data_IF_973405223121
#
_entry.id   IF_973405223121
#
_cell.length_a   1.000
_cell.length_b   1.000
_cell.length_c   1.000
_cell.angle_alpha   90.00
_cell.angle_beta   90.00
_cell.angle_gamma   90.00
#
_symmetry.space_group_name_H-M   'P 1'
#
loop_
_entity.id
_entity.type
_entity.pdbx_description
1 polymer ?
#
# COMPACT_ATOMS: atom_id res chain seq x y z
N UNK A 1 10.80 -17.41 10.46
CA UNK A 1 11.86 -17.82 10.29
C UNK A 1 12.51 -17.98 9.13
N UNK A 2 12.06 -18.55 8.34
CA UNK A 2 12.82 -18.48 6.89
C UNK A 2 12.73 -17.44 5.87
N UNK A 3 11.04 -16.30 6.73
CA UNK A 3 10.88 -15.07 6.00
C UNK A 3 11.43 -13.94 6.64
N UNK A 4 12.02 -14.35 7.44
CA UNK A 4 12.00 -13.30 8.83
C UNK A 4 13.69 -12.10 8.28
N UNK A 5 13.02 -11.10 8.64
CA UNK A 5 14.25 -9.85 8.30
C UNK A 5 14.08 -9.67 6.55
N UNK A 6 13.04 -10.19 6.08
CA UNK A 6 12.99 -9.93 4.27
C UNK A 6 12.85 -8.07 4.12
N UNK A 7 12.81 -7.75 3.16
CA UNK A 7 12.18 -6.56 2.28
C UNK A 7 10.94 -6.66 1.90
N UNK A 8 10.85 -5.54 1.17
CA UNK A 8 9.73 -5.53 0.06
C UNK A 8 10.11 -6.42 -0.95
N UNK A 9 11.06 -6.51 -1.11
CA UNK A 9 11.56 -7.45 -2.32
C UNK A 9 11.46 -9.43 -2.31
N UNK A 10 11.91 -9.39 -1.03
CA UNK A 10 11.75 -10.73 -0.34
C UNK A 10 10.52 -11.27 -0.19
N UNK A 11 9.28 -10.15 0.20
CA UNK A 11 7.85 -9.91 0.40
C UNK A 11 7.14 -10.75 -0.62
N UNK A 12 7.40 -9.99 -1.78
CA UNK A 12 6.87 -9.70 -3.03
C UNK A 12 7.39 -11.31 -3.72
N UNK A 13 8.32 -11.49 -3.67
CA UNK A 13 9.04 -12.96 -4.61
C UNK A 13 7.80 -14.27 -3.76
N UNK A 14 8.26 -13.92 -2.05
CA UNK A 14 7.32 -15.01 -1.47
C UNK A 14 5.92 -15.54 -1.97
N UNK A 15 5.21 -13.91 -2.11
CA UNK A 15 3.74 -13.73 -2.47
C UNK A 15 3.56 -14.43 -3.84
N UNK A 16 4.59 -13.73 -4.52
CA UNK A 16 4.32 -14.09 -6.04
C UNK A 16 4.65 -15.84 -6.39
N UNK A 17 4.99 -16.60 -5.64
CA UNK A 17 5.85 -17.83 -5.96
C UNK A 17 4.32 -18.44 -4.80
N UNK A 18 3.96 -17.78 -3.62
CA UNK A 18 2.54 -18.71 -3.76
C UNK A 18 1.21 -18.10 -4.65
N UNK A 19 0.85 -17.08 -5.24
CA UNK A 19 0.35 -17.08 -6.29
C UNK A 19 0.33 -18.01 -7.39
N UNK A 20 1.42 -18.21 -7.79
CA UNK A 20 1.88 -19.20 -8.90
C UNK A 20 1.32 -20.83 -8.42
N UNK A 21 1.25 -21.39 -6.95
CA UNK A 21 0.85 -22.60 -6.19
C UNK A 21 -0.68 -22.05 -6.51
N UNK A 22 -1.60 -21.09 -5.89
CA UNK A 22 -2.81 -21.52 -6.44
C UNK A 22 -3.33 -21.36 -7.56
N UNK A 23 -2.85 -20.89 -8.49
CA UNK A 23 -2.64 -21.35 -9.62
C UNK A 23 -3.56 -19.81 -10.40
N UNK A 24 -4.91 -20.07 -11.43
CA UNK A 24 -5.46 -19.40 -12.01
C UNK A 24 -6.06 -17.94 -11.27
N UNK A 25 -6.10 -16.98 -11.73
CA UNK A 25 -6.43 -15.79 -10.99
C UNK A 25 -6.62 -14.78 -12.13
N UNK A 26 -7.87 -13.99 -12.30
CA UNK A 26 -7.61 -12.62 -13.22
C UNK A 26 -7.38 -11.29 -12.76
N UNK A 27 -7.93 -11.11 -11.27
CA UNK A 27 -7.35 -9.99 -10.64
C UNK A 27 -6.45 -10.54 -9.54
N UNK A 28 -5.53 -9.63 -8.88
CA UNK A 28 -4.61 -9.98 -7.75
C UNK A 28 -5.38 -8.33 -7.03
N UNK A 29 -5.61 -8.50 -6.10
CA UNK A 29 -5.59 -6.73 -5.13
C UNK A 29 -4.72 -6.82 -4.53
N UNK A 30 -3.81 -5.86 -4.00
CA UNK A 30 -3.15 -5.21 -3.10
C UNK A 30 -3.67 -3.69 -2.22
N UNK A 31 -3.11 -3.80 -1.19
CA UNK A 31 -3.39 -2.36 -0.58
C UNK A 31 -2.63 -1.37 -0.95
N UNK A 32 -2.18 0.21 -1.22
CA UNK A 32 -1.35 0.98 -1.45
C UNK A 32 -0.03 0.50 -1.36
N UNK A 33 -0.50 0.80 0.58
CA UNK A 33 1.01 0.34 1.56
C UNK A 33 0.35 0.06 2.71
N UNK A 34 1.68 -0.57 2.92
CA UNK A 34 1.11 -1.39 4.79
C UNK A 34 1.82 0.23 5.76
N UNK A 35 0.76 -0.13 6.30
CA UNK A 35 0.63 1.04 7.39
C UNK A 35 2.11 1.38 9.05
N UNK A 36 3.06 0.26 8.41
CA UNK A 36 4.19 -0.13 9.09
C UNK A 36 5.04 0.35 8.54
N UNK A 37 5.55 0.47 7.95
CA UNK A 37 6.76 0.93 6.91
C UNK A 37 6.19 1.61 6.03
N UNK A 38 5.07 1.96 5.17
CA UNK A 38 4.81 2.78 4.09
C UNK A 38 5.32 2.42 3.22
N UNK A 39 5.94 1.28 2.74
CA UNK A 39 6.79 0.95 1.42
C UNK A 39 6.24 1.29 0.31
N UNK A 40 4.84 0.63 0.28
CA UNK A 40 3.90 0.94 -1.29
C UNK A 40 4.74 -0.17 -2.28
N UNK A 41 5.85 -0.94 -1.85
CA UNK A 41 6.64 -1.66 -3.13
C UNK A 41 5.90 -3.31 -3.25
N UNK A 42 5.36 -3.66 -2.31
CA UNK A 42 5.24 -5.34 -2.69
C UNK A 42 4.41 -5.53 -3.35
N UNK A 43 3.41 -4.59 -3.71
CA UNK A 43 2.40 -5.21 -5.03
C UNK A 43 3.02 -5.28 -6.16
N UNK A 44 3.46 -3.80 -6.43
CA UNK A 44 4.27 -3.53 -7.60
C UNK A 44 5.66 -4.76 -8.10
N UNK A 45 5.83 -4.88 -6.82
CA UNK A 45 7.56 -6.24 -7.03
C UNK A 45 6.39 -7.23 -7.15
N UNK A 46 5.50 -8.00 -6.67
CA UNK A 46 4.49 -8.64 -7.57
C UNK A 46 4.12 -9.01 -8.74
N UNK A 47 3.60 -7.95 -9.11
CA UNK A 47 3.26 -7.83 -10.46
C UNK A 47 4.64 -7.84 -11.38
N UNK A 48 5.45 -7.15 -11.12
CA UNK A 48 6.83 -7.53 -11.98
C UNK A 48 7.37 -9.26 -11.87
N UNK A 49 7.26 -9.74 -10.84
CA UNK A 49 7.92 -10.76 -10.93
C UNK A 49 7.09 -12.16 -11.02
N UNK A 50 5.71 -11.39 -11.55
CA UNK A 50 4.39 -12.73 -12.43
C UNK A 50 4.63 -11.99 -13.75
N UNK A 51 5.20 -10.60 -14.02
CA UNK A 51 4.82 -10.65 -15.56
C UNK A 51 3.49 -9.98 -15.70
N UNK A 52 3.10 -9.07 -14.55
CA UNK A 52 1.84 -8.35 -15.14
C UNK A 52 1.45 -7.34 -15.24
N UNK A 53 0.45 -6.83 -16.07
CA UNK A 53 0.21 -5.01 -16.07
C UNK A 53 -0.27 -5.20 -14.65
N UNK A 54 0.57 -3.61 -14.18
CA UNK A 54 -0.25 -2.84 -12.37
C UNK A 54 -0.83 -2.26 -12.26
N UNK A 55 -1.31 -1.29 -12.33
CA UNK A 55 -2.03 -0.15 -11.89
C UNK A 55 -2.13 0.20 -10.19
N UNK A 56 -1.73 1.15 -10.05
CA UNK A 56 -1.99 1.68 -8.52
C UNK A 56 -2.54 2.28 -7.71
N UNK A 57 -2.55 2.86 -6.93
CA UNK A 57 -3.85 3.60 -6.18
C UNK A 57 -5.07 3.81 -7.20
N UNK A 58 -5.97 2.48 -7.17
CA UNK A 58 -7.20 2.42 -7.70
C UNK A 58 -8.43 2.39 -6.91
N UNK A 59 -9.14 3.75 -6.97
CA UNK A 59 -10.31 4.33 -6.37
C UNK A 59 -11.99 3.50 -6.85
N UNK A 60 -11.78 2.95 -8.40
CA UNK A 60 -12.94 2.17 -8.61
C UNK A 60 -12.76 1.23 -9.96
N UNK A 61 -12.93 0.47 -9.60
CA UNK A 61 -12.86 -1.18 -10.38
C UNK A 61 -14.10 -1.27 -11.49
N UNK A 62 -13.81 -1.59 -12.97
CA UNK A 62 -15.50 -1.91 -13.77
C UNK A 62 -14.31 -2.77 -14.30
N UNK A 63 -14.68 -4.06 -13.74
CA UNK A 63 -14.31 -5.36 -15.09
C UNK A 63 -15.18 -5.69 -16.14
N UNK A 64 -15.16 -5.79 -17.17
CA UNK A 64 -15.23 -5.77 -18.66
C UNK A 64 -15.14 -6.86 -19.63
N UNK A 65 -15.35 -8.33 -19.81
CA UNK A 65 -14.92 -9.36 -20.43
C UNK A 65 -13.41 -9.44 -20.83
N UNK A 66 -13.21 -10.04 -19.97
CA UNK A 66 -11.34 -10.23 -20.07
C UNK A 66 -10.61 -8.59 -20.17
N UNK A 67 -11.03 -8.03 -19.98
CA UNK A 67 -10.10 -6.35 -18.91
C UNK A 67 -10.82 -5.76 -18.01
N UNK A 68 -10.48 -4.93 -17.40
CA UNK A 68 -10.89 -3.90 -16.44
C UNK A 68 -10.77 -2.52 -16.62
N UNK A 69 -11.71 -1.63 -16.53
CA UNK A 69 -11.07 -0.34 -16.12
C UNK A 69 -11.51 0.11 -14.87
N UNK A 70 -10.40 0.77 -14.70
CA UNK A 70 -9.93 1.32 -13.36
C UNK A 70 -10.03 3.18 -13.48
N UNK A 71 -10.41 3.51 -12.04
CA UNK A 71 -10.18 5.17 -11.60
C UNK A 71 -8.79 5.04 -10.83
N UNK A 72 -7.74 5.10 -11.34
CA UNK A 72 -6.21 5.70 -10.52
C UNK A 72 -6.20 7.30 -9.87
N UNK A 73 -6.27 7.44 -8.92
CA UNK A 73 -6.11 8.92 -7.98
C UNK A 73 -4.82 9.05 -8.71
N UNK A 74 -4.51 10.41 -8.76
CA UNK A 74 -3.84 11.88 -8.93
C UNK A 74 -3.79 12.93 -8.04
N UNK A 75 -2.63 13.52 -7.64
CA UNK A 75 -2.59 14.39 -7.30
C UNK A 75 -3.80 16.06 -7.63
N UNK A 76 -3.94 15.59 -9.15
CA UNK A 76 -4.72 16.64 -9.43
C UNK A 76 -6.49 16.13 -9.96
N UNK A 77 -6.69 14.87 -9.52
CA UNK A 77 -7.87 13.50 -9.73
C UNK A 77 -7.77 12.87 -9.11
N UNK A 78 -8.08 12.24 -10.60
CA UNK A 78 -8.06 10.87 -11.44
C UNK A 78 -7.70 10.52 -12.90
N UNK A 79 -7.40 9.44 -13.45
CA UNK A 79 -6.93 9.15 -14.92
C UNK A 79 -7.88 7.66 -14.75
N UNK A 80 -8.73 7.71 -15.97
CA UNK A 80 -9.19 6.33 -16.56
C UNK A 80 -8.63 5.48 -17.24
N UNK A 81 -8.22 4.21 -17.09
CA UNK A 81 -7.28 2.95 -17.54
C UNK A 81 -7.83 1.67 -17.90
N UNK A 82 -7.46 1.37 -18.60
CA UNK A 82 -7.97 0.32 -19.18
C UNK A 82 -6.81 -0.63 -18.95
N UNK A 83 -7.22 -2.30 -18.67
CA UNK A 83 -5.99 -3.10 -18.80
C UNK A 83 -6.33 -3.97 -18.97
N UNK A 84 -5.67 -4.86 -19.74
CA UNK A 84 -5.53 -6.57 -20.14
C UNK A 84 -5.91 -7.64 -18.64
N UNK A 85 -6.35 -8.56 -18.34
CA UNK A 85 -6.70 -9.73 -17.20
C UNK A 85 -5.83 -10.67 -18.18
N UNK A 86 -4.82 -11.40 -17.39
CA UNK A 86 -4.64 -11.12 -15.84
C UNK A 86 -3.97 -9.68 -15.19
N UNK A 87 -4.26 -8.91 -14.23
CA UNK A 87 -3.99 -7.84 -13.48
C UNK A 87 -3.68 -7.82 -12.22
N UNK A 88 -2.68 -7.23 -11.88
CA UNK A 88 -2.45 -6.68 -10.42
C UNK A 88 -2.97 -5.27 -10.12
N UNK A 89 -3.68 -4.94 -9.38
CA UNK A 89 -4.18 -3.73 -9.02
C UNK A 89 -3.96 -3.07 -7.54
N UNK A 90 -3.37 -2.02 -6.91
CA UNK A 90 -3.52 -1.40 -5.37
C UNK A 90 -4.40 -0.89 -5.70
N UNK A 91 -5.33 -0.90 -4.31
CA UNK A 91 -6.37 -0.60 -4.18
C UNK A 91 -5.92 1.22 -3.16
N UNK A 92 -6.49 2.32 -3.34
CA UNK A 92 -6.12 3.59 -2.71
C UNK A 92 -7.61 3.43 -1.46
N UNK A 93 -7.50 4.02 -0.52
CA UNK A 93 -8.65 4.18 0.55
C UNK A 93 -9.87 5.19 -0.24
N UNK A 94 -9.80 5.74 -1.10
CA UNK A 94 -11.17 6.17 -1.88
C UNK A 94 -11.65 5.14 -2.50
N UNK A 95 -11.30 3.88 -2.52
CA UNK A 95 -12.68 3.06 -3.07
C UNK A 95 -13.28 2.60 -2.24
N UNK A 96 -13.28 3.23 -0.89
CA UNK A 96 -14.59 3.04 -0.01
C UNK A 96 -14.48 2.11 1.33
N UNK A 97 -15.51 1.84 2.20
CA UNK A 97 -15.71 1.54 3.54
C UNK A 97 -15.45 -0.01 3.44
N UNK A 98 -14.38 -0.80 3.99
CA UNK A 98 -14.63 -2.42 4.25
C UNK A 98 -16.05 -2.18 4.98
N UNK A 99 -17.08 -3.35 4.66
CA UNK A 99 -18.36 -3.64 5.63
C UNK A 99 -17.95 -4.57 6.92
N UNK A 100 -18.36 -3.87 7.29
CA UNK A 100 -18.74 -4.55 9.20
C UNK A 100 -19.18 -6.21 9.04
N UNK A 101 -18.33 -6.91 9.59
CA UNK A 101 -18.09 -8.01 9.98
C UNK A 101 -19.90 -8.75 10.57
N UNK A 102 -20.15 -9.61 10.11
CA UNK A 102 -22.40 -10.05 10.75
C UNK A 102 -21.30 -11.08 11.79
N UNK A 103 -22.05 -11.25 13.08
CA UNK A 103 -22.02 -12.22 13.65
C UNK A 103 -22.04 -13.73 13.25
N UNK A 104 -22.46 -14.48 12.80
CA UNK A 104 -22.84 -15.42 11.69
C UNK A 104 -21.57 -15.09 10.59
N UNK A 105 -21.00 -13.82 10.20
CA UNK A 105 -19.73 -14.27 9.31
C UNK A 105 -18.51 -14.84 10.77
N UNK A 106 -18.67 -14.26 11.62
CA UNK A 106 -17.36 -14.01 12.65
C UNK A 106 -17.17 -16.02 12.84
N UNK A 107 -18.86 -16.14 13.06
CA UNK A 107 -18.81 -17.72 13.81
C UNK A 107 -18.52 -18.88 12.60
N UNK A 108 -18.99 -18.31 10.79
CA UNK A 108 -18.21 -18.79 10.14
C UNK A 108 -16.91 -19.32 9.96
N UNK A 109 -16.09 -17.73 10.11
CA UNK A 109 -14.56 -17.98 9.88
C UNK A 109 -13.72 -18.68 10.73
N UNK A 110 -14.55 -18.62 12.08
CA UNK A 110 -13.71 -19.48 13.44
C UNK A 110 -13.34 -20.83 13.31
N UNK A 111 -14.55 -21.19 12.47
CA UNK A 111 -14.33 -22.62 12.10
C UNK A 111 -13.97 -23.03 10.81
N UNK A 112 -13.22 -22.14 9.61
CA UNK A 112 -12.26 -22.58 8.75
C UNK A 112 -11.15 -22.95 9.33
N UNK A 113 -10.75 -24.11 8.99
CA UNK A 113 -9.01 -24.13 8.99
C UNK A 113 -8.18 -23.73 7.62
N UNK A 114 -7.37 -22.87 8.20
CA UNK A 114 -6.55 -22.48 7.35
C UNK A 114 -5.70 -23.49 6.35
N UNK A 115 -5.40 -23.20 5.68
CA UNK A 115 -4.46 -24.08 4.99
C UNK A 115 -2.94 -23.44 4.90
N UNK A 116 -2.01 -23.83 5.94
CA UNK A 116 -0.98 -23.21 5.97
C UNK A 116 0.29 -24.03 5.17
N UNK A 117 0.69 -23.16 4.24
CA UNK A 117 2.03 -22.70 3.69
C UNK A 117 3.47 -23.38 3.71
N UNK A 118 4.54 -24.05 4.28
CA UNK A 118 5.90 -23.62 4.55
C UNK A 118 6.71 -23.29 3.29
N UNK A 119 7.69 -22.77 3.53
CA UNK A 119 8.62 -21.99 2.47
C UNK A 119 8.72 -23.41 1.25
N UNK A 120 8.96 -24.30 1.64
CA UNK A 120 9.12 -25.85 1.12
C UNK A 120 7.82 -25.66 -0.21
N UNK A 121 6.27 -25.37 0.43
CA UNK A 121 5.29 -25.89 -0.30
C UNK A 121 4.99 -24.74 -1.05
N UNK A 122 5.80 -23.76 -1.42
CA UNK A 122 4.98 -22.54 -2.14
C UNK A 122 6.79 -22.82 -3.36
N UNK A 123 7.60 -23.51 -2.87
CA UNK A 123 8.80 -23.96 -4.16
C UNK A 123 9.60 -22.79 -4.16
N UNK A 124 10.26 -21.77 -3.40
CA UNK A 124 10.54 -20.53 -2.70
C UNK A 124 12.27 -21.10 -2.96
N UNK A 125 13.30 -20.14 -3.38
CA UNK A 125 14.41 -20.08 -3.30
C UNK A 125 15.03 -19.44 -2.25
N UNK A 126 15.64 -19.81 -1.13
CA UNK A 126 16.19 -19.83 0.21
C UNK A 126 16.98 -18.05 0.18
N UNK A 127 17.73 -18.38 -0.93
CA UNK A 127 18.47 -16.96 -1.28
C UNK A 127 17.39 -15.52 -1.44
N UNK A 128 16.08 -16.00 -2.18
CA UNK A 128 15.39 -15.20 -2.37
C UNK A 128 14.16 -14.74 -1.12
N UNK A 129 14.23 -14.88 -0.18
CA UNK A 129 13.45 -15.02 1.09
C UNK A 129 14.23 -14.44 2.43
N UNK A 130 13.68 -14.12 3.15
CA UNK A 130 13.69 -13.44 4.18
C UNK A 130 15.55 -12.79 4.50
N UNK A 131 15.99 -12.65 5.72
CA UNK A 131 17.64 -11.93 5.66
C UNK A 131 18.86 -11.98 4.20
N UNK A 132 18.69 -13.56 4.16
CA UNK A 132 19.00 -13.75 2.48
C UNK A 132 18.75 -12.94 1.47
N UNK A 133 17.51 -12.71 1.00
CA UNK A 133 16.71 -12.40 0.13
C UNK A 133 16.80 -10.89 0.09
N UNK A 134 16.73 -9.77 0.94
CA UNK A 134 17.11 -9.01 0.95
C UNK A 134 17.48 -7.90 0.15
N UNK A 135 17.61 -6.68 -0.17
CA UNK A 135 17.93 -6.13 -1.41
C UNK A 135 18.19 -4.64 -0.29
N UNK A 136 17.47 -4.31 0.33
CA UNK A 136 17.31 -2.87 1.25
C UNK A 136 17.60 -3.58 3.04
N UNK A 137 18.68 -2.74 3.50
CA UNK A 137 19.76 -3.13 4.28
C UNK A 137 19.24 -2.16 5.50
N UNK A 138 18.53 -1.59 6.60
CA UNK A 138 18.22 -0.76 7.70
C UNK A 138 19.68 -0.91 8.69
N UNK A 139 20.10 0.53 8.30
CA UNK A 139 20.57 1.25 8.97
C UNK A 139 21.36 1.34 10.71
N UNK A 140 20.04 2.37 10.52
CA UNK A 140 19.26 3.20 12.03
C UNK A 140 17.93 3.73 11.62
N UNK A 141 17.88 3.40 12.60
CA UNK A 141 16.16 3.78 13.07
C UNK A 141 16.19 4.54 14.17
N UNK A 142 15.35 5.51 14.07
CA UNK A 142 15.32 6.77 15.26
C UNK A 142 14.60 7.15 15.21
N UNK A 143 13.68 7.66 16.20
CA UNK A 143 12.78 8.89 16.56
C UNK A 143 13.16 10.25 16.18
N UNK A 144 12.97 11.30 15.23
CA UNK A 144 13.31 12.76 15.01
C UNK A 144 12.67 13.34 16.43
N UNK A 145 13.35 13.95 16.53
CA UNK A 145 13.13 15.05 17.96
C UNK A 145 13.09 16.44 16.86
N UNK A 146 11.71 16.85 16.84
CA UNK A 146 11.31 17.65 16.64
C UNK A 146 10.74 18.78 17.37
N UNK A 147 11.54 19.83 17.50
CA UNK A 147 11.47 21.40 18.49
C UNK A 147 10.49 22.17 17.49
N UNK A 148 9.68 22.33 18.18
CA UNK A 148 8.63 23.54 17.71
C UNK A 148 8.69 24.47 18.45
N UNK A 149 8.48 25.87 17.97
CA UNK A 149 8.49 27.04 18.20
C UNK A 149 7.10 27.79 17.95
N UNK A 150 6.33 27.25 18.88
CA UNK A 150 4.78 28.27 18.05
C UNK A 150 4.71 29.60 18.80
N UNK A 151 4.83 30.09 17.62
CA UNK A 151 4.81 31.83 18.38
C UNK A 151 3.12 32.02 17.45
N UNK A 152 2.45 32.70 18.97
CA UNK A 152 1.19 33.07 18.82
C UNK A 152 0.72 34.11 18.48
N UNK A 153 0.22 34.63 16.95
CA UNK A 153 0.08 36.11 16.30
C UNK A 153 -1.12 36.65 17.30
N UNK A 154 -1.17 37.75 17.60
CA UNK A 154 -1.92 38.80 18.29
C UNK A 154 -2.75 39.84 17.49
N UNK A 155 -3.63 40.18 17.53
CA UNK A 155 -4.52 41.63 16.96
C UNK A 155 -5.71 41.87 18.28
N UNK A 156 -6.57 43.27 18.30
CA UNK A 156 -7.34 43.70 19.29
C UNK A 156 -8.66 43.52 18.30
N UNK A 157 -8.88 42.96 17.28
CA UNK A 157 -9.28 41.76 17.05
C UNK A 157 -9.59 40.62 15.68
N UNK A 158 -10.54 39.82 15.53
CA UNK A 158 -9.84 38.75 14.61
C UNK A 158 -9.82 38.88 12.97
N UNK A 159 -9.68 40.40 12.38
CA UNK A 159 -9.54 40.74 11.38
C UNK A 159 -8.41 41.48 11.51
N UNK A 160 -7.56 41.79 12.47
CA UNK A 160 -5.98 42.47 12.79
C UNK A 160 -5.06 41.40 13.20
N UNK A 161 -5.83 40.12 14.10
CA UNK A 161 -4.73 38.79 13.88
C UNK A 161 -5.11 38.29 12.79
N UNK A 162 -5.45 37.67 12.05
CA UNK A 162 -5.52 37.23 10.58
C UNK A 162 -4.57 37.95 9.49
N UNK A 163 -4.41 39.60 9.56
CA UNK A 163 -3.80 40.18 8.84
C UNK A 163 -2.04 40.00 8.85
N UNK A 164 -2.14 40.05 10.48
CA UNK A 164 -0.67 40.34 11.39
C UNK A 164 -0.11 38.55 10.78
N UNK A 165 -0.89 37.83 10.64
CA UNK A 165 -0.61 36.09 10.56
C UNK A 165 -0.16 36.08 9.32
N UNK A 166 -0.68 36.98 8.26
CA UNK A 166 -0.76 37.21 6.85
C UNK A 166 0.54 37.65 6.01
N UNK A 167 0.84 38.41 7.10
CA UNK A 167 2.34 39.13 7.04
C UNK A 167 3.33 38.54 7.21
N UNK A 168 3.11 38.12 8.30
CA UNK A 168 4.31 37.07 9.17
C UNK A 168 4.76 35.91 8.89
N UNK A 169 3.46 35.22 8.00
CA UNK A 169 4.01 33.86 6.73
C UNK A 169 4.61 34.09 5.54
N UNK A 170 4.33 35.88 4.93
CA UNK A 170 5.08 36.12 3.92
C UNK A 170 6.73 36.26 4.44
N UNK A 171 6.48 36.77 5.75
CA UNK A 171 7.95 37.27 6.00
C UNK A 171 9.37 36.06 6.15
N UNK A 172 7.88 34.81 6.54
CA UNK A 172 8.62 33.46 6.72
C UNK A 172 8.71 32.66 5.55
N UNK A 173 7.84 33.36 4.27
CA UNK A 173 8.17 32.51 3.09
C UNK A 173 7.49 31.38 3.22
N UNK A 174 6.56 30.77 3.88
CA UNK A 174 5.41 29.89 3.89
C UNK A 174 4.27 30.25 2.99
N UNK A 175 4.16 31.27 2.60
CA UNK A 175 3.02 31.87 1.76
C UNK A 175 3.75 32.73 0.87
#
# INVERSE_FOLDING_TARGET
EAFDGGDSWSTAYALAMAIKKIGEYDIIFCGREASDWNAGQVGSGIAEILGLPSVTLVKKIEPAGGKAKLERVTDEGYEVIETSLPCLITVSNEIGEPRYPTIKGIMGAKKKEPVVWKPADIGVEASQIGAQGRHAKLQKLFQPVREGKCEMVEGENPEEAGANLAAKLREVKVL
#
